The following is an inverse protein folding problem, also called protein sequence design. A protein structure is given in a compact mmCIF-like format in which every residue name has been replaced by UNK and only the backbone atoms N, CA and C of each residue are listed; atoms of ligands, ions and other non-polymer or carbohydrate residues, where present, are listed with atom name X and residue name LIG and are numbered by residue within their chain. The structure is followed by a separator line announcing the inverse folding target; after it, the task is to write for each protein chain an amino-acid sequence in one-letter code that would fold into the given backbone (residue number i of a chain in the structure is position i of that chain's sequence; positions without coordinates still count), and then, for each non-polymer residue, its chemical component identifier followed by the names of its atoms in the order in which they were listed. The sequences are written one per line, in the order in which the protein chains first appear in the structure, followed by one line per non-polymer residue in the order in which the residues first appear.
data_IF_432182771108
#
_entry.id   IF_432182771108
#
_cell.length_a   1.000
_cell.length_b   1.000
_cell.length_c   1.000
_cell.angle_alpha   90.00
_cell.angle_beta   90.00
_cell.angle_gamma   90.00
#
_symmetry.space_group_name_H-M   'P 1'
#
loop_
_entity.id
_entity.type
_entity.pdbx_description
1 polymer ?
#
# COMPACT_ATOMS: atom_id res chain seq x y z
N UNK A 1 10.72 -1.87 -1.44
CA UNK A 1 11.45 -0.94 -1.84
C UNK A 1 10.61 0.39 -2.36
N UNK A 2 10.73 1.16 -1.88
CA UNK A 2 10.52 2.78 -3.17
C UNK A 2 10.04 2.86 -3.86
N UNK A 3 12.03 2.18 -4.45
CA UNK A 3 12.00 1.87 -6.16
C UNK A 3 11.43 0.82 -7.11
N UNK A 4 11.15 -0.06 -6.28
CA UNK A 4 10.05 -0.75 -6.94
C UNK A 4 8.99 -0.55 -7.01
N UNK A 5 8.08 0.16 -6.49
CA UNK A 5 7.60 0.86 -6.61
C UNK A 5 6.92 1.62 -7.68
N UNK A 6 7.87 2.93 -7.66
CA UNK A 6 8.37 4.02 -8.90
C UNK A 6 8.52 2.92 -10.19
N UNK A 7 9.14 1.73 -10.68
CA UNK A 7 9.33 1.17 -11.35
C UNK A 7 8.09 0.57 -12.20
N UNK A 8 7.11 0.39 -11.25
CA UNK A 8 5.73 -0.58 -11.47
C UNK A 8 4.66 0.56 -11.92
N UNK A 9 5.28 1.76 -11.40
CA UNK A 9 4.54 2.92 -11.66
C UNK A 9 4.53 3.55 -13.17
N UNK A 10 5.63 3.40 -13.46
CA UNK A 10 6.57 4.27 -14.93
C UNK A 10 5.67 2.73 -15.92
N UNK A 11 6.56 1.26 -15.34
CA UNK A 11 6.02 0.13 -16.24
C UNK A 11 4.15 0.59 -17.08
N UNK A 12 3.45 0.66 -15.86
CA UNK A 12 2.14 1.20 -15.85
C UNK A 12 1.72 2.36 -16.94
N UNK A 13 2.38 3.06 -16.45
CA UNK A 13 2.12 4.78 -17.15
C UNK A 13 2.69 4.39 -19.03
N UNK A 14 4.05 4.24 -18.79
CA UNK A 14 4.04 3.99 -20.54
C UNK A 14 3.96 3.23 -21.34
N UNK A 15 3.39 1.94 -20.66
CA UNK A 15 2.87 0.22 -21.54
C UNK A 15 3.88 -0.10 -21.58
N UNK A 16 4.98 -0.24 -20.73
CA UNK A 16 6.38 -0.51 -21.02
C UNK A 16 6.15 -2.13 -20.37
N UNK A 17 6.90 -3.38 -20.27
CA UNK A 17 7.38 -4.42 -19.29
C UNK A 17 8.04 -3.89 -18.46
N UNK A 18 7.70 -4.41 -16.80
CA UNK A 18 8.45 -4.28 -15.55
C UNK A 18 10.28 -4.68 -16.13
N UNK A 19 10.18 -6.14 -15.99
CA UNK A 19 11.21 -6.47 -16.30
C UNK A 19 12.37 -5.85 -17.49
N UNK A 20 11.62 -5.34 -19.13
CA UNK A 20 12.66 -4.29 -19.43
C UNK A 20 12.97 -3.34 -19.26
N UNK A 21 12.12 -2.75 -18.23
CA UNK A 21 12.99 -1.58 -17.44
C UNK A 21 13.76 -1.86 -16.29
N UNK A 22 13.99 -3.12 -15.78
CA UNK A 22 14.97 -3.96 -14.80
C UNK A 22 15.88 -3.45 -15.87
N UNK A 23 15.89 -4.18 -16.38
CA UNK A 23 17.28 -4.68 -17.64
C UNK A 23 17.95 -3.98 -18.23
N UNK A 24 17.25 -3.20 -18.44
CA UNK A 24 17.77 -1.72 -19.33
C UNK A 24 17.38 -1.76 -20.77
N UNK A 25 16.29 -2.82 -21.38
CA UNK A 25 16.49 -3.20 -22.70
C UNK A 25 15.34 -2.98 -23.42
N UNK A 26 15.35 -1.58 -23.89
CA UNK A 26 14.77 -0.52 -24.34
C UNK A 26 14.86 -0.46 -25.52
N UNK A 27 14.09 -0.27 -26.49
CA UNK A 27 14.25 -0.17 -28.26
C UNK A 27 14.30 1.93 -27.65
N UNK A 28 14.31 2.61 -29.11
CA UNK A 28 14.90 3.78 -28.93
C UNK A 28 13.37 4.52 -28.95
N UNK A 29 12.31 4.01 -29.02
CA UNK A 29 11.21 3.77 -29.61
C UNK A 29 10.12 4.12 -27.60
N UNK A 30 10.73 2.91 -27.14
CA UNK A 30 10.01 2.66 -25.90
C UNK A 30 11.10 3.49 -24.87
N UNK A 31 12.64 4.02 -25.30
CA UNK A 31 13.47 4.95 -24.49
C UNK A 31 12.50 6.19 -24.77
N UNK A 32 12.04 6.52 -25.87
CA UNK A 32 11.30 8.28 -26.27
C UNK A 32 9.77 8.23 -25.36
N UNK A 33 9.46 6.95 -25.13
CA UNK A 33 8.03 6.94 -24.31
C UNK A 33 7.98 6.79 -23.04
N UNK A 34 9.26 6.80 -22.49
CA UNK A 34 9.03 6.62 -21.14
C UNK A 34 9.68 7.59 -21.03
N UNK A 35 10.20 8.40 -21.51
CA UNK A 35 10.61 9.96 -21.40
C UNK A 35 9.69 10.99 -21.05
N UNK A 36 8.83 10.56 -21.71
CA UNK A 36 7.36 11.51 -22.00
C UNK A 36 6.45 11.37 -21.07
N UNK A 37 6.45 10.32 -20.43
CA UNK A 37 5.07 9.67 -19.36
C UNK A 37 5.92 9.57 -18.28
N UNK A 38 7.36 9.82 -17.96
CA UNK A 38 8.22 9.93 -16.68
C UNK A 38 7.50 11.59 -16.25
N UNK A 39 7.75 12.51 -17.30
CA UNK A 39 7.75 13.93 -16.72
C UNK A 39 6.66 14.25 -16.00
N UNK A 40 5.17 13.07 -16.43
CA UNK A 40 3.93 13.43 -16.00
C UNK A 40 4.20 13.10 -14.16
N UNK A 41 4.86 11.50 -13.86
CA UNK A 41 4.79 10.86 -12.95
C UNK A 41 5.61 11.92 -11.75
N UNK A 42 6.85 12.15 -12.07
CA UNK A 42 7.80 13.05 -11.43
C UNK A 42 7.29 14.73 -11.11
N UNK A 43 6.04 15.24 -11.39
CA UNK A 43 5.49 16.17 -11.14
C UNK A 43 3.66 15.73 -10.80
N UNK A 44 3.62 14.16 -10.30
CA UNK A 44 2.47 14.21 -9.73
C UNK A 44 2.01 14.04 -8.26
N UNK A 45 1.64 14.54 -7.45
CA UNK A 45 1.54 14.82 -5.85
C UNK A 45 1.48 13.23 -5.24
N UNK A 46 2.67 12.38 -5.40
CA UNK A 46 2.39 11.08 -4.98
C UNK A 46 3.70 10.90 -3.76
N UNK A 47 3.43 11.07 -2.87
CA UNK A 47 4.23 10.83 -1.68
C UNK A 47 4.47 8.95 -0.82
N UNK A 48 5.69 8.60 -1.09
CA UNK A 48 6.09 7.69 -1.36
C UNK A 48 6.93 7.28 0.66
N UNK A 49 6.14 6.72 1.59
CA UNK A 49 6.60 6.23 2.79
C UNK A 49 6.95 4.67 2.83
N UNK A 50 8.48 4.27 2.51
CA UNK A 50 8.53 3.34 3.28
C UNK A 50 9.56 2.21 4.16
N UNK A 51 9.04 3.68 5.56
CA UNK A 51 9.49 2.76 7.08
C UNK A 51 8.96 1.81 6.97
N UNK A 52 9.96 0.77 7.16
CA UNK A 52 9.58 -0.70 8.09
C UNK A 52 8.87 -0.62 8.96
N UNK A 53 7.87 -1.32 9.39
CA UNK A 53 7.59 -1.70 11.00
C UNK A 53 6.72 -0.32 11.60
N UNK A 54 5.72 0.19 10.47
CA UNK A 54 5.35 1.31 11.50
C UNK A 54 4.11 1.00 12.41
N UNK A 55 4.30 1.61 13.04
CA UNK A 55 3.13 1.33 14.25
C UNK A 55 1.61 2.33 14.21
N UNK A 56 0.57 1.91 14.67
CA UNK A 56 -0.55 2.38 14.33
C UNK A 56 -0.38 4.28 14.85
N UNK A 57 0.74 4.53 15.63
CA UNK A 57 1.14 6.13 16.12
C UNK A 57 2.07 6.89 15.01
N UNK A 58 2.62 6.32 14.78
CA UNK A 58 3.60 6.56 13.92
C UNK A 58 3.12 6.92 12.06
N UNK A 59 1.81 6.02 11.92
CA UNK A 59 1.08 5.69 10.84
C UNK A 59 0.71 7.71 10.86
N UNK A 60 -0.71 7.33 11.83
CA UNK A 60 -1.01 8.62 12.49
C UNK A 60 -0.59 9.50 12.02
N UNK A 61 1.30 9.65 12.90
CA UNK A 61 1.58 11.29 12.96
C UNK A 61 2.22 12.13 11.96
N UNK A 62 2.58 10.59 10.80
CA UNK A 62 3.29 11.09 9.33
C UNK A 62 1.71 11.62 8.70
N UNK A 63 0.38 10.72 8.73
CA UNK A 63 -0.34 11.30 8.14
C UNK A 63 -0.85 12.68 8.18
N UNK A 64 -0.96 12.81 9.63
CA UNK A 64 -1.12 14.65 9.56
C UNK A 64 -0.70 15.36 8.92
N UNK A 65 1.06 14.99 9.15
CA UNK A 65 2.00 15.63 8.72
C UNK A 65 1.74 15.92 7.29
N UNK A 66 1.39 14.91 6.50
CA UNK A 66 1.28 15.31 5.07
C UNK A 66 0.01 15.63 4.84
N UNK A 67 -1.10 15.89 5.58
CA UNK A 67 -2.37 16.19 5.30
C UNK A 67 -1.92 17.95 5.56
N UNK A 68 -1.31 18.19 6.73
CA UNK A 68 -1.45 19.75 6.49
C UNK A 68 0.28 19.84 6.13
N UNK A 69 0.93 19.78 5.38
CA UNK A 69 2.23 19.88 4.42
C UNK A 69 1.88 20.26 3.17
N UNK A 70 1.01 19.14 2.48
CA UNK A 70 0.37 18.69 1.13
C UNK A 70 -1.13 18.82 0.79
N UNK A 71 -1.70 19.05 1.96
CA UNK A 71 -3.15 18.54 1.37
C UNK A 71 -3.51 17.03 1.11
N UNK A 72 -3.09 16.11 1.40
CA UNK A 72 -2.76 15.08 0.53
C UNK A 72 -5.17 14.53 0.95
N UNK A 73 -5.18 13.85 -0.41
CA UNK A 73 -6.85 13.02 -0.62
C UNK A 73 -6.94 12.15 -0.89
N UNK A 74 -5.82 11.28 -0.90
CA UNK A 74 -5.93 9.71 -0.69
C UNK A 74 -4.59 9.12 0.37
N UNK A 75 -4.85 8.34 1.25
CA UNK A 75 -3.76 7.21 1.52
C UNK A 75 -4.17 6.10 1.10
N UNK A 76 -2.81 5.45 0.50
CA UNK A 76 -2.50 4.00 0.30
C UNK A 76 -1.77 3.34 1.77
N UNK A 77 -1.97 2.17 2.05
CA UNK A 77 -1.44 1.54 3.14
C UNK A 77 -0.98 -0.01 2.73
N UNK A 78 -0.07 -0.27 2.34
CA UNK A 78 0.72 -1.85 1.92
C UNK A 78 1.49 -2.55 2.95
N UNK A 79 1.08 -3.40 3.78
CA UNK A 79 0.08 -3.88 4.10
C UNK A 79 -0.22 -3.33 5.50
N UNK A 80 -1.45 -3.91 5.61
CA UNK A 80 -1.92 -3.59 7.44
C UNK A 80 -0.79 -4.86 8.14
N UNK A 81 -0.81 -5.78 8.14
CA UNK A 81 -0.38 -6.96 8.74
C UNK A 81 1.23 -6.77 9.27
N UNK A 82 1.39 -5.73 8.40
CA UNK A 82 3.31 -5.27 8.74
C UNK A 82 3.31 -3.93 9.84
N UNK A 83 1.90 -3.66 10.33
CA UNK A 83 1.94 -2.98 11.55
C UNK A 83 1.85 -4.03 12.67
N UNK A 84 2.01 -2.92 13.96
CA UNK A 84 2.56 -3.45 15.11
C UNK A 84 1.30 -2.92 16.00
N UNK A 85 0.94 -3.67 16.40
CA UNK A 85 -0.54 -2.88 17.63
C UNK A 85 0.02 -2.71 19.04
N UNK A 86 1.59 -2.19 19.51
CA UNK A 86 2.27 -1.59 20.63
C UNK A 86 1.84 -2.25 21.25
N UNK A 87 2.11 -3.31 21.77
CA UNK A 87 2.34 -4.31 23.08
C UNK A 87 2.69 -5.50 22.87
N UNK A 88 3.22 -6.22 23.88
CA UNK A 88 3.37 -7.76 23.88
C UNK A 88 2.92 -8.69 24.21
N UNK A 89 1.23 -8.34 24.03
CA UNK A 89 0.60 -9.19 24.45
C UNK A 89 0.65 -10.19 23.09
N UNK A 90 0.70 -11.35 23.18
CA UNK A 90 0.07 -12.45 22.15
C UNK A 90 -1.25 -12.67 22.41
N UNK A 91 -1.67 -11.51 22.05
CA UNK A 91 -3.30 -11.74 21.97
C UNK A 91 -3.62 -12.51 20.27
N UNK A 92 -5.13 -12.77 20.31
CA UNK A 92 -5.49 -13.55 19.14
C UNK A 92 -5.13 -12.37 17.97
N UNK A 93 -4.95 -12.46 16.64
CA UNK A 93 -4.30 -11.79 15.72
C UNK A 93 -5.54 -11.24 15.00
N UNK A 94 -6.77 -11.83 15.59
CA UNK A 94 -7.94 -11.08 14.81
C UNK A 94 -8.55 -9.63 15.57
N UNK A 95 -8.49 -9.88 17.24
CA UNK A 95 -7.97 -8.41 17.86
C UNK A 95 -7.64 -7.69 17.42
N UNK A 96 -5.86 -7.99 16.92
CA UNK A 96 -5.04 -6.56 17.05
C UNK A 96 -5.27 -6.07 14.99
N UNK A 97 -6.03 -6.68 14.37
CA UNK A 97 -6.31 -6.36 13.06
C UNK A 97 -7.38 -5.54 13.63
N UNK A 98 -8.55 -5.65 14.10
CA UNK A 98 -9.95 -5.36 14.44
C UNK A 98 -9.47 -4.12 15.33
N UNK A 99 -8.64 -3.65 15.88
CA UNK A 99 -7.88 -2.12 16.95
C UNK A 99 -7.53 -1.70 15.59
N UNK A 100 -6.25 -2.35 14.81
CA UNK A 100 -5.86 -1.68 13.41
C UNK A 100 -6.96 -0.77 12.75
N UNK A 101 -7.75 -1.76 12.48
CA UNK A 101 -8.62 -1.08 11.23
C UNK A 101 -9.68 -0.15 11.77
N UNK A 102 -9.69 0.03 13.13
CA UNK A 102 -10.79 0.70 13.94
C UNK A 102 -10.00 2.00 13.84
N UNK A 103 -8.77 2.17 14.11
CA UNK A 103 -8.06 3.04 14.42
C UNK A 103 -7.39 3.63 13.50
N UNK A 104 -7.59 3.02 11.77
CA UNK A 104 -7.43 3.86 10.82
C UNK A 104 -8.73 3.95 10.21
N UNK A 105 -9.97 3.94 10.52
CA UNK A 105 -11.35 4.25 10.44
C UNK A 105 -11.31 5.81 11.37
N UNK A 106 -10.50 5.65 12.33
CA UNK A 106 -10.49 7.25 13.22
C UNK A 106 -9.46 8.28 12.12
N UNK A 107 -8.43 7.85 11.85
CA UNK A 107 -7.46 8.60 11.30
C UNK A 107 -8.36 9.01 9.92
N UNK A 108 -8.84 8.10 9.32
CA UNK A 108 -9.57 8.60 7.72
C UNK A 108 -10.80 9.70 8.18
N UNK A 109 -11.59 9.24 8.93
CA UNK A 109 -12.44 10.34 9.26
C UNK A 109 -11.90 11.80 10.25
N UNK A 110 -10.83 11.57 11.19
CA UNK A 110 -9.99 12.80 12.04
C UNK A 110 -9.76 13.73 10.47
N UNK A 111 -9.00 13.07 9.45
CA UNK A 111 -8.12 13.82 8.09
C UNK A 111 -9.28 13.89 7.30
N UNK A 112 -10.67 13.85 7.64
CA UNK A 112 -11.30 14.01 6.43
C UNK A 112 -10.64 13.25 5.18
N UNK A 113 -9.89 12.23 4.77
CA UNK A 113 -9.32 11.61 3.95
C UNK A 113 -9.87 10.07 3.66
N UNK A 114 -10.04 9.82 2.22
CA UNK A 114 -10.18 7.99 2.26
C UNK A 114 -9.02 7.03 2.14
N UNK A 115 -9.07 6.34 2.79
CA UNK A 115 -7.44 5.26 3.48
C UNK A 115 -8.05 3.78 2.29
N UNK A 116 -7.60 3.45 1.64
CA UNK A 116 -7.35 2.49 1.21
C UNK A 116 -6.41 1.28 1.71
N UNK A 117 -6.64 0.23 2.59
CA UNK A 117 -5.28 -0.61 3.26
C UNK A 117 -5.70 -2.09 2.65
N UNK A 118 -4.64 -2.52 2.18
CA UNK A 118 -4.53 -3.68 1.53
C UNK A 118 -4.28 -4.91 2.70
N UNK A 119 -5.01 -5.75 2.91
CA UNK A 119 -5.09 -7.26 3.88
C UNK A 119 -4.41 -8.19 2.79
N UNK A 120 -3.95 -8.37 3.65
CA UNK A 120 -3.27 -10.47 2.95
C UNK A 120 -4.76 -11.28 3.25
N UNK A 121 -4.76 -12.54 2.95
CA UNK A 121 -5.78 -13.59 3.13
C UNK A 121 -5.17 -14.46 4.05
N UNK A 122 -6.01 -14.88 4.75
CA UNK A 122 -5.25 -16.49 5.46
C UNK A 122 -4.91 -17.76 4.25
N UNK A 123 -4.10 -18.43 4.31
CA UNK A 123 -3.97 -19.21 3.39
C UNK A 123 -5.29 -20.61 3.39
N UNK A 124 -6.16 -20.17 4.53
CA UNK A 124 -7.17 -20.98 4.41
C UNK A 124 -8.01 -21.37 3.01
N UNK A 125 -8.28 -20.37 2.02
CA UNK A 125 -8.94 -20.32 1.33
C UNK A 125 -8.15 -20.93 0.32
N UNK A 126 -7.22 -21.79 0.17
CA UNK A 126 -6.56 -22.74 -0.81
C UNK A 126 -7.23 -24.11 -0.45
N UNK A 127 -7.03 -24.58 1.08
CA UNK A 127 -7.48 -25.56 1.55
C UNK A 127 -8.81 -25.96 1.61
N UNK A 128 -10.02 -24.69 1.52
CA UNK A 128 -11.15 -25.26 1.32
C UNK A 128 -11.56 -26.19 -0.41
N UNK A 129 -12.12 -26.89 0.09
CA UNK A 129 -12.70 -27.78 -0.85
C UNK A 129 -13.71 -27.23 -1.56
N UNK A 130 -13.79 -26.97 -3.24
CA UNK A 130 -14.48 -26.59 -4.02
C UNK A 130 -14.19 -24.56 -4.63
N UNK A 131 -14.49 -24.03 -4.55
CA UNK A 131 -14.43 -22.57 -5.17
C UNK A 131 -13.40 -22.29 -3.98
N UNK A 132 -12.02 -21.29 -4.39
CA UNK A 132 -11.13 -20.99 -3.94
C UNK A 132 -11.35 -18.89 -3.88
N UNK A 133 -12.67 -19.02 -4.59
CA UNK A 133 -12.95 -17.38 -4.32
C UNK A 133 -12.38 -17.14 -2.75
N UNK A 134 -12.25 -16.00 -2.41
CA UNK A 134 -12.16 -15.12 -1.09
C UNK A 134 -13.77 -15.02 -0.74
N UNK A 135 -13.86 -15.24 0.80
CA UNK A 135 -14.73 -14.54 1.47
C UNK A 135 -14.89 -14.02 2.89
N UNK A 136 -15.73 -13.39 3.15
CA UNK A 136 -15.60 -12.51 4.52
C UNK A 136 -14.79 -13.19 5.44
N UNK A 137 -14.87 -13.87 5.60
CA UNK A 137 -14.40 -15.00 6.94
C UNK A 137 -13.29 -14.97 6.70
N UNK A 138 -12.32 -15.14 5.64
CA UNK A 138 -11.07 -15.23 5.29
C UNK A 138 -10.43 -14.00 5.61
N UNK A 139 -10.92 -12.86 5.79
CA UNK A 139 -10.34 -11.52 6.44
C UNK A 139 -10.30 -11.60 7.95
N UNK A 140 -10.95 -12.19 8.49
CA UNK A 140 -11.20 -11.90 9.81
C UNK A 140 -10.14 -13.05 10.74
N UNK A 141 -9.21 -14.64 9.66
CA UNK A 141 -8.33 -15.34 9.86
C UNK A 141 -7.02 -15.22 9.47
N UNK A 142 -6.70 -13.46 9.39
CA UNK A 142 -5.82 -13.35 8.81
C UNK A 142 -5.07 -12.20 9.76
#
# INVERSE_FOLDING_TARGET
SSTQLVTRLIASEAGISSEKLRKGELSDAEFTILHQHIARLTNAPIYIDDTPGLNIFELRAKCRRLKAQHNVELIIIDYLQLMTGGGENKGNREQEISQISRSIKSIAKELDVPIIALSQLSRAVETRGGDKRPMLSDLRES
#
